data_IF_177627403757
#
_entry.id   IF_177627403757
#
_cell.length_a   1.000
_cell.length_b   1.000
_cell.length_c   1.000
_cell.angle_alpha   90.00
_cell.angle_beta   90.00
_cell.angle_gamma   90.00
#
_symmetry.space_group_name_H-M   'P 1'
#
loop_
_entity.id
_entity.type
_entity.pdbx_description
1 polymer ?
#
# COMPACT_ATOMS: atom_id res chain seq x y z
N UNK A 1 27.24 37.09 -7.93
CA UNK A 1 26.66 35.21 -8.21
C UNK A 1 25.68 35.57 -6.64
N UNK A 2 24.59 35.98 -6.56
CA UNK A 2 23.77 36.33 -5.34
C UNK A 2 22.31 36.20 -5.85
N UNK A 3 21.70 35.17 -6.34
CA UNK A 3 20.39 35.21 -7.16
C UNK A 3 19.65 33.64 -6.94
N UNK A 4 21.03 32.74 -6.70
CA UNK A 4 20.34 31.09 -6.68
C UNK A 4 19.37 30.49 -5.35
N UNK A 5 19.63 31.45 -4.53
CA UNK A 5 19.06 30.92 -2.79
C UNK A 5 18.26 31.62 -2.81
N UNK A 6 17.08 32.40 -3.17
CA UNK A 6 15.77 32.86 -3.43
C UNK A 6 14.76 32.33 -4.02
N UNK A 7 15.08 32.03 -5.47
CA UNK A 7 14.69 31.23 -6.35
C UNK A 7 14.05 29.18 -6.21
N UNK A 8 15.21 29.03 -5.53
CA UNK A 8 14.68 27.11 -5.37
C UNK A 8 14.04 26.77 -4.07
N UNK A 9 13.39 27.98 -3.25
CA UNK A 9 12.32 27.79 -2.59
C UNK A 9 10.56 28.23 -3.34
N UNK A 10 10.81 28.64 -5.07
CA UNK A 10 9.89 28.80 -5.79
C UNK A 10 9.68 27.96 -6.15
N UNK A 11 10.41 26.62 -6.66
CA UNK A 11 10.78 25.58 -7.39
C UNK A 11 9.34 24.63 -7.25
N UNK A 12 8.83 23.81 -7.60
CA UNK A 12 7.83 22.09 -7.82
C UNK A 12 9.48 21.28 -6.81
N UNK A 13 9.33 20.69 -5.74
CA UNK A 13 10.13 19.28 -5.16
C UNK A 13 10.00 18.39 -6.60
N UNK A 14 8.91 18.14 -7.68
CA UNK A 14 9.12 17.00 -8.41
C UNK A 14 9.25 17.63 -10.00
N UNK A 15 8.81 18.29 -10.31
CA UNK A 15 9.00 18.56 -11.48
C UNK A 15 9.68 20.22 -11.79
N UNK A 16 10.75 20.25 -10.86
CA UNK A 16 11.42 22.04 -10.60
C UNK A 16 10.77 23.29 -11.32
N UNK A 17 9.16 23.07 -11.67
CA UNK A 17 8.86 23.96 -12.41
C UNK A 17 8.49 25.38 -11.27
N UNK A 18 9.19 26.62 -11.60
CA UNK A 18 9.06 27.59 -10.81
C UNK A 18 7.22 27.82 -10.59
N UNK A 19 7.28 28.01 -9.31
CA UNK A 19 5.56 28.39 -8.98
C UNK A 19 5.80 29.75 -8.66
N UNK A 20 4.64 30.72 -9.87
CA UNK A 20 4.79 31.79 -9.37
C UNK A 20 4.54 32.22 -7.81
N UNK A 21 4.97 33.47 -7.20
CA UNK A 21 4.59 34.66 -6.18
C UNK A 21 2.91 34.18 -5.53
N UNK A 22 2.17 33.93 -6.57
CA UNK A 22 0.59 33.28 -5.93
C UNK A 22 0.82 32.16 -5.24
N UNK A 23 0.91 31.70 -3.98
CA UNK A 23 0.79 30.80 -2.85
C UNK A 23 -0.77 29.83 -3.41
N UNK A 24 -1.54 30.34 -4.27
CA UNK A 24 -2.36 29.50 -5.22
C UNK A 24 -2.35 28.52 -5.94
N UNK A 25 -1.34 28.38 -6.14
CA UNK A 25 -0.57 27.28 -7.23
C UNK A 25 0.07 26.15 -6.73
N UNK A 26 0.21 26.22 -5.39
CA UNK A 26 1.39 25.49 -4.72
C UNK A 26 0.83 24.85 -2.80
N UNK A 27 1.53 24.21 -3.02
CA UNK A 27 1.10 23.18 -1.78
C UNK A 27 2.45 22.76 -0.94
N UNK A 28 2.29 23.47 0.40
CA UNK A 28 3.65 22.62 1.20
C UNK A 28 3.50 21.62 1.61
N UNK A 29 4.78 20.81 1.18
CA UNK A 29 4.66 19.07 1.63
C UNK A 29 4.67 18.95 3.08
N UNK A 30 5.18 20.05 4.11
CA UNK A 30 5.34 19.54 5.56
C UNK A 30 4.53 20.03 6.37
N UNK A 31 3.35 21.09 5.52
CA UNK A 31 2.00 21.54 6.36
C UNK A 31 0.73 20.25 6.92
N UNK A 32 0.30 20.78 7.27
CA UNK A 32 -0.91 19.50 7.40
C UNK A 32 -2.54 19.55 5.91
N UNK A 33 -1.05 19.26 4.87
CA UNK A 33 -2.07 18.40 3.72
C UNK A 33 -1.77 17.51 3.44
N UNK A 34 -3.23 17.20 3.40
CA UNK A 34 -3.72 15.17 2.77
C UNK A 34 -3.86 15.03 1.56
N UNK A 35 -3.43 13.83 0.63
CA UNK A 35 -4.15 13.10 -0.21
C UNK A 35 -5.94 12.88 -0.02
N UNK A 36 -6.25 12.72 -1.20
CA UNK A 36 -7.83 12.16 -0.98
C UNK A 36 -7.70 11.07 -0.02
N UNK A 37 -7.09 9.79 -0.08
CA UNK A 37 -7.25 9.05 1.16
C UNK A 37 -7.12 9.26 2.31
N UNK A 38 -7.04 10.21 3.04
CA UNK A 38 -6.76 11.27 4.67
C UNK A 38 -5.12 10.58 4.54
N UNK A 39 -4.67 10.72 4.16
CA UNK A 39 -2.63 10.06 4.09
C UNK A 39 -2.40 11.33 4.11
N UNK A 40 -1.34 11.87 5.22
CA UNK A 40 -0.34 13.00 5.03
C UNK A 40 0.73 13.24 3.77
N UNK A 41 0.44 14.01 2.91
CA UNK A 41 0.97 14.51 1.60
C UNK A 41 2.47 14.13 1.36
N UNK A 42 3.44 14.32 2.57
CA UNK A 42 4.82 13.84 2.96
C UNK A 42 4.62 12.36 2.87
N UNK A 43 4.17 11.67 3.50
CA UNK A 43 4.27 10.10 3.54
C UNK A 43 3.79 9.07 2.30
N UNK A 44 2.93 10.00 1.55
CA UNK A 44 2.27 9.37 0.32
C UNK A 44 3.41 9.39 -0.80
N UNK A 45 4.24 10.74 -0.92
CA UNK A 45 5.53 10.90 -1.60
C UNK A 45 6.68 10.30 -1.38
N UNK A 46 6.64 9.94 -0.05
CA UNK A 46 8.10 9.36 0.16
C UNK A 46 7.82 7.64 0.01
N UNK A 47 6.38 7.34 -0.03
CA UNK A 47 6.15 5.49 -0.19
C UNK A 47 6.16 6.15 -1.86
N UNK A 48 5.62 6.85 -2.10
CA UNK A 48 5.66 6.64 -3.86
C UNK A 48 7.11 7.04 -4.93
N UNK A 49 8.21 7.82 -3.96
CA UNK A 49 9.10 8.25 -4.92
C UNK A 49 10.57 6.84 -3.93
N UNK A 50 10.34 6.04 -3.21
CA UNK A 50 11.04 5.14 -2.14
C UNK A 50 12.06 5.84 -1.58
N UNK A 51 11.60 6.90 -1.11
CA UNK A 51 12.70 7.82 -0.52
C UNK A 51 12.33 8.89 0.57
N UNK A 52 13.19 8.92 1.79
CA UNK A 52 12.59 9.34 3.26
C UNK A 52 12.49 11.12 2.85
N UNK A 53 11.45 11.40 3.02
CA UNK A 53 11.27 12.95 2.85
C UNK A 53 11.39 13.74 4.14
N UNK A 54 12.26 14.44 4.53
CA UNK A 54 12.36 15.06 5.12
C UNK A 54 12.73 16.59 4.71
N UNK A 55 12.80 17.98 5.98
CA UNK A 55 12.74 19.37 6.05
C UNK A 55 14.60 19.33 5.55
N UNK A 56 15.07 18.56 5.85
CA UNK A 56 16.77 18.65 5.58
C UNK A 56 17.40 17.90 4.47
N UNK A 57 16.65 17.16 3.63
CA UNK A 57 16.72 15.82 2.56
C UNK A 57 15.99 16.44 1.30
N UNK A 58 15.20 17.71 1.70
CA UNK A 58 14.36 18.20 0.31
C UNK A 58 14.89 20.08 -0.39
N UNK A 59 14.95 19.84 -1.31
CA UNK A 59 15.64 20.64 -2.39
C UNK A 59 14.40 22.13 -2.31
N UNK A 60 13.16 21.79 -2.29
CA UNK A 60 12.34 22.74 -2.08
C UNK A 60 11.26 22.04 -1.35
N UNK A 61 10.24 22.73 0.02
CA UNK A 61 9.49 21.96 0.55
C UNK A 61 8.02 22.14 -0.20
N UNK A 62 8.05 22.61 -1.76
CA UNK A 62 6.76 23.07 -2.05
C UNK A 62 6.55 22.02 -3.24
N UNK A 63 5.33 21.51 -3.71
CA UNK A 63 4.90 21.16 -4.63
C UNK A 63 3.58 21.64 -5.59
N UNK A 64 3.75 21.98 -6.84
CA UNK A 64 2.74 22.72 -7.89
C UNK A 64 1.46 21.28 -7.66
N UNK A 65 0.43 21.88 -8.16
CA UNK A 65 -1.26 21.12 -8.22
C UNK A 65 -1.30 20.00 -8.86
N UNK A 66 -0.36 20.48 -10.17
CA UNK A 66 -0.04 19.31 -10.80
C UNK A 66 0.23 18.00 -10.42
N UNK A 67 1.25 17.85 -9.85
CA UNK A 67 2.31 16.91 -9.21
C UNK A 67 1.62 16.33 -8.29
N UNK A 68 0.96 17.43 -7.36
CA UNK A 68 -0.14 16.87 -6.14
C UNK A 68 -1.33 15.76 -6.41
N UNK A 69 -1.76 16.46 -7.82
CA UNK A 69 -3.11 15.47 -8.60
C UNK A 69 -2.96 14.26 -8.80
N UNK A 70 -1.28 13.95 -9.20
CA UNK A 70 -0.60 12.97 -9.70
C UNK A 70 -0.09 11.99 -8.29
N UNK A 71 0.27 12.36 -7.14
CA UNK A 71 0.30 11.68 -6.01
C UNK A 71 -0.84 11.42 -5.69
N UNK A 72 -1.88 12.29 -5.45
CA UNK A 72 -3.17 11.88 -5.11
C UNK A 72 -3.97 10.24 -5.76
N UNK A 73 -3.18 10.41 -7.19
CA UNK A 73 -4.21 9.77 -8.19
C UNK A 73 -3.68 8.25 -7.62
N UNK A 74 -2.01 8.51 -7.44
CA UNK A 74 -0.98 7.27 -7.07
C UNK A 74 -1.78 6.83 -6.31
N UNK A 75 -1.79 7.43 -5.54
CA UNK A 75 -2.36 6.69 -3.71
C UNK A 75 -3.93 6.36 -3.52
N UNK A 76 -4.78 6.82 -4.56
CA UNK A 76 -6.02 5.71 -5.19
C UNK A 76 -5.75 4.84 -5.64
N UNK A 77 -5.14 4.91 -6.97
CA UNK A 77 -4.62 3.76 -6.99
C UNK A 77 -4.57 3.00 -6.49
N UNK A 78 -3.07 2.69 -5.69
CA UNK A 78 -2.68 1.87 -4.50
C UNK A 78 -3.91 1.65 -3.51
N UNK A 79 -4.56 1.97 -3.16
CA UNK A 79 -5.58 1.55 -2.38
C UNK A 79 -6.52 0.71 -3.15
N UNK A 80 -6.86 0.83 -4.64
CA UNK A 80 -8.14 0.12 -5.18
C UNK A 80 -7.29 -1.24 -5.52
N UNK A 81 -5.64 -1.13 -5.88
CA UNK A 81 -5.16 -2.62 -6.36
C UNK A 81 -5.29 -3.75 -5.20
N UNK A 82 -4.74 -2.18 -3.50
CA UNK A 82 -5.12 -3.50 -2.07
C UNK A 82 -6.25 -3.98 -2.00
N UNK A 83 -7.44 -3.11 -2.19
CA UNK A 83 -8.61 -4.04 -1.96
C UNK A 83 -8.88 -5.02 -3.56
N UNK A 84 -8.63 -5.12 -4.59
CA UNK A 84 -8.67 -6.57 -4.98
C UNK A 84 -7.95 -7.35 -5.06
N UNK A 85 -6.54 -6.76 -4.56
CA UNK A 85 -5.97 -8.17 -3.92
C UNK A 85 -6.69 -8.79 -2.77
N UNK A 86 -7.07 -8.09 -1.36
CA UNK A 86 -8.13 -8.69 -0.61
C UNK A 86 -9.04 -9.12 -1.24
N UNK A 87 -9.84 -8.80 -1.91
CA UNK A 87 -10.70 -9.74 -2.73
C UNK A 87 -10.41 -10.80 -2.97
N UNK A 88 -9.73 -10.84 -4.13
CA UNK A 88 -8.95 -12.53 -4.17
C UNK A 88 -8.11 -13.34 -3.34
N UNK A 89 -7.44 -12.80 -2.40
CA UNK A 89 -7.06 -13.61 -1.57
C UNK A 89 -8.21 -13.97 -0.57
N UNK A 90 -9.36 -13.35 -0.41
CA UNK A 90 -10.89 -13.52 0.25
C UNK A 90 -11.39 -14.91 -0.27
N UNK A 91 -11.78 -14.61 -1.36
CA UNK A 91 -12.15 -15.79 -2.54
C UNK A 91 -11.55 -17.23 -2.60
N UNK A 92 -9.78 -16.58 -2.58
CA UNK A 92 -8.95 -18.16 -2.61
C UNK A 92 -9.10 -18.59 -1.11
N UNK A 93 -8.96 -18.13 -0.49
CA UNK A 93 -9.27 -18.52 1.24
C UNK A 93 -10.78 -19.38 1.08
N UNK A 94 -11.79 -18.81 1.25
CA UNK A 94 -13.23 -19.43 0.66
C UNK A 94 -13.51 -20.67 0.77
N UNK A 95 -12.45 -20.69 -0.70
CA UNK A 95 -12.56 -21.81 -1.81
C UNK A 95 -11.96 -23.03 -0.99
N UNK A 96 -10.56 -22.32 -0.30
CA UNK A 96 -9.44 -23.81 0.10
C UNK A 96 -10.83 -24.21 1.17
N UNK A 97 -11.08 -23.22 1.71
CA UNK A 97 -11.91 -23.67 3.20
C UNK A 97 -12.92 -24.65 3.07
N UNK A 98 -14.21 -24.63 1.74
CA UNK A 98 -14.88 -25.37 1.22
C UNK A 98 -14.08 -26.58 0.66
N UNK A 99 -13.13 -26.25 0.43
CA UNK A 99 -12.36 -27.69 -0.43
C UNK A 99 -12.15 -28.81 1.07
N UNK A 100 -11.13 -28.13 2.09
CA UNK A 100 -10.77 -28.92 3.34
C UNK A 100 -12.09 -29.30 3.80
N UNK A 101 -13.33 -28.86 3.83
CA UNK A 101 -14.53 -29.15 4.73
C UNK A 101 -15.06 -30.51 3.27
N UNK A 102 -14.92 -30.44 2.04
CA UNK A 102 -15.28 -31.68 1.58
C UNK A 102 -14.35 -32.98 1.33
N UNK A 103 -12.73 -32.45 1.71
CA UNK A 103 -11.84 -33.63 1.98
C UNK A 103 -12.35 -34.38 3.50
N UNK A 104 -13.03 -33.77 4.02
CA UNK A 104 -13.01 -34.57 5.53
C UNK A 104 -14.47 -34.95 5.28
N UNK A 105 -15.86 -34.36 4.74
CA UNK A 105 -17.03 -35.20 4.65
C UNK A 105 -16.59 -36.59 3.32
N UNK A 106 -15.38 -36.12 2.62
CA UNK A 106 -15.61 -37.48 1.61
C UNK A 106 -14.72 -38.93 2.65
N UNK A 107 -14.07 -38.34 3.49
CA UNK A 107 -13.19 -39.46 3.99
C UNK A 107 -14.26 -40.56 5.32
N UNK A 108 -15.63 -40.27 5.21
CA UNK A 108 -16.21 -40.79 5.81
C UNK A 108 -17.34 -41.95 5.64
N UNK A 109 -17.14 -42.22 3.87
CA UNK A 109 -18.31 -43.45 3.49
C UNK A 109 -17.50 -44.40 2.94
N UNK A 110 -16.23 -44.89 3.22
CA UNK A 110 -15.79 -46.07 2.48
C UNK A 110 -14.59 -46.71 3.70
N UNK A 111 -15.18 -47.00 4.89
CA UNK A 111 -14.26 -47.82 5.62
C UNK A 111 -15.20 -48.85 6.48
N UNK A 112 -15.34 -49.98 5.37
CA UNK A 112 -15.82 -51.22 5.74
C UNK A 112 -14.56 -52.06 5.80
N UNK A 113 -14.23 -52.36 6.86
CA UNK A 113 -13.23 -53.39 7.43
C UNK A 113 -12.49 -52.99 8.81
N UNK A 114 -13.18 -53.53 9.64
CA UNK A 114 -12.27 -54.35 10.99
C UNK A 114 -11.22 -53.17 11.51
N UNK A 115 -11.63 -53.63 12.98
CA UNK A 115 -10.66 -53.13 14.17
C UNK A 115 -9.12 -53.31 14.24
N UNK A 116 -8.25 -52.05 14.37
CA UNK A 116 -7.39 -51.80 15.61
C UNK A 116 -7.80 -50.56 16.11
N UNK A 117 -7.40 -50.46 17.57
CA UNK A 117 -6.97 -49.08 18.14
C UNK A 117 -5.86 -48.63 18.22
N UNK A 118 -5.38 -47.36 18.71
CA UNK A 118 -4.23 -46.50 19.06
C UNK A 118 -3.98 -45.80 18.31
N UNK A 119 -4.79 -44.31 18.74
CA UNK A 119 -4.46 -43.00 19.35
C UNK A 119 -3.25 -42.55 18.30
N UNK A 120 -3.06 -41.56 17.10
CA UNK A 120 -2.57 -40.45 17.33
C UNK A 120 -3.05 -39.29 16.37
N UNK A 121 -3.96 -38.91 16.00
CA UNK A 121 -4.33 -37.81 14.67
C UNK A 121 -3.36 -36.38 14.94
N UNK A 122 -2.12 -36.64 14.20
CA UNK A 122 -1.38 -35.46 14.21
C UNK A 122 -1.83 -34.71 13.38
N UNK A 123 -2.69 -33.46 13.41
CA UNK A 123 -3.17 -32.45 12.64
C UNK A 123 -1.94 -31.47 12.26
N UNK A 124 -1.38 -32.07 11.30
CA UNK A 124 -1.03 -31.00 10.02
C UNK A 124 -1.60 -29.61 9.41
N UNK A 125 -1.61 -28.99 10.77
CA UNK A 125 -2.01 -27.52 10.65
C UNK A 125 -0.51 -26.66 9.57
N UNK A 126 -1.05 -27.05 8.19
CA UNK A 126 -0.35 -26.47 6.97
C UNK A 126 -0.80 -24.77 7.31
N UNK A 127 0.03 -23.73 7.96
CA UNK A 127 -0.43 -22.16 7.80
C UNK A 127 -0.02 -21.87 6.03
N UNK A 128 -0.92 -21.42 5.44
CA UNK A 128 -0.67 -20.67 3.94
C UNK A 128 -0.38 -19.43 5.18
N UNK A 129 0.59 -19.33 5.07
CA UNK A 129 1.10 -17.75 5.69
C UNK A 129 1.20 -17.00 4.06
N UNK A 130 0.31 -16.21 3.33
CA UNK A 130 0.32 -15.52 2.54
C UNK A 130 1.24 -14.09 3.57
N UNK A 131 2.41 -13.90 2.78
CA UNK A 131 3.31 -13.39 3.70
C UNK A 131 3.18 -11.76 2.87
N UNK A 132 2.87 -10.76 3.31
CA UNK A 132 2.38 -9.58 2.87
C UNK A 132 3.57 -9.19 3.24
N UNK A 133 4.56 -8.80 1.98
CA UNK A 133 5.26 -7.65 2.21
C UNK A 133 4.65 -6.32 1.10
N UNK A 134 4.83 -5.08 1.86
CA UNK A 134 4.32 -4.01 1.26
C UNK A 134 5.32 -2.77 1.75
N UNK A 135 6.11 -2.64 0.65
CA UNK A 135 7.02 -1.55 0.37
C UNK A 135 6.13 -0.23 0.29
#
# INVERSE_FOLDING_TARGET
MADFDKDSMQCCLVCNTKIGLSARNSIHIFDESYTISKKRLVDVISSVLGTDISHDSVHSPIICKKCFKQFSEADELRNKVTKLKTDLCNSYKKTIEVHKLCDIFQNEEYNDHDYTDNTESQNILTEVKCYIKLD
#
